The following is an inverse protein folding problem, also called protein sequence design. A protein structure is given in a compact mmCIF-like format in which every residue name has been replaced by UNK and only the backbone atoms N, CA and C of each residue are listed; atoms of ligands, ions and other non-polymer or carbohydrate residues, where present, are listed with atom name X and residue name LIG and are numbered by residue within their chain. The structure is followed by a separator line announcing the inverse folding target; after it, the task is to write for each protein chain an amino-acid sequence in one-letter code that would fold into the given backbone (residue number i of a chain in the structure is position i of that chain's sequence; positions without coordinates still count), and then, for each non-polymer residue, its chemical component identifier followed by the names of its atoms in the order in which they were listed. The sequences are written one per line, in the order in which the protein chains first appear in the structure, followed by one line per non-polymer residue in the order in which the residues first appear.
data_IF_109129379669
#
_entry.id   IF_109129379669
#
_cell.length_a   1.000
_cell.length_b   1.000
_cell.length_c   1.000
_cell.angle_alpha   90.00
_cell.angle_beta   90.00
_cell.angle_gamma   90.00
#
_symmetry.space_group_name_H-M   'P 1'
#
loop_
_entity.id
_entity.type
_entity.pdbx_description
1 polymer ?
#
# COMPACT_ATOMS: atom_id res chain seq x y z
N UNK A 1 42.45 10.81 29.40
CA UNK A 1 43.03 11.81 28.11
C UNK A 1 42.41 11.34 27.27
N UNK A 2 41.00 11.29 26.30
CA UNK A 2 40.42 12.60 25.34
C UNK A 2 41.07 11.39 24.13
N UNK A 3 40.35 10.75 23.63
CA UNK A 3 40.39 10.43 22.38
C UNK A 3 39.39 11.12 21.50
N UNK A 4 39.32 11.67 20.02
CA UNK A 4 39.09 13.09 19.64
C UNK A 4 37.37 12.20 19.31
N UNK A 5 36.47 12.92 19.52
CA UNK A 5 34.69 13.27 18.85
C UNK A 5 34.66 13.18 17.29
N UNK A 6 34.42 11.65 16.91
CA UNK A 6 34.54 11.34 14.95
C UNK A 6 33.26 12.02 14.78
N UNK A 7 33.28 13.14 13.90
CA UNK A 7 32.68 13.32 12.95
C UNK A 7 31.04 13.18 12.32
N UNK A 8 29.85 13.19 12.83
CA UNK A 8 28.75 12.32 12.85
C UNK A 8 28.27 13.18 11.17
N UNK A 9 28.97 12.25 10.40
CA UNK A 9 28.80 12.21 8.85
C UNK A 9 27.80 12.90 8.25
N UNK A 10 27.20 14.02 8.00
CA UNK A 10 25.98 14.37 7.57
C UNK A 10 25.64 13.57 6.20
N UNK A 11 24.55 12.61 6.21
CA UNK A 11 23.66 12.36 4.87
C UNK A 11 22.79 13.22 4.78
N UNK A 12 22.85 13.77 3.46
CA UNK A 12 21.78 14.43 2.62
C UNK A 12 20.63 13.57 2.33
N UNK A 13 19.34 14.31 2.15
CA UNK A 13 18.16 13.54 1.93
C UNK A 13 17.88 12.70 1.33
N UNK A 14 18.13 11.28 2.22
CA UNK A 14 17.54 10.30 1.26
C UNK A 14 16.08 9.95 0.59
N UNK A 15 15.98 9.49 -0.62
CA UNK A 15 14.72 9.30 -0.68
C UNK A 15 14.65 8.17 -0.94
N UNK A 16 13.54 7.47 0.04
CA UNK A 16 12.85 6.35 0.17
C UNK A 16 11.77 6.04 -0.40
N UNK A 17 12.09 4.79 -1.22
CA UNK A 17 11.07 4.17 -2.02
C UNK A 17 10.63 2.83 -2.09
N UNK A 18 9.26 2.42 -2.46
CA UNK A 18 8.68 1.49 -1.73
C UNK A 18 7.42 0.89 -3.22
N UNK A 19 7.12 -0.04 -3.12
CA UNK A 19 5.86 -0.59 -4.15
C UNK A 19 5.35 -2.17 -3.56
N UNK A 20 4.06 -1.94 -3.95
CA UNK A 20 3.83 -2.99 -3.68
C UNK A 20 2.61 -3.82 -4.80
N UNK A 21 2.54 -5.13 -5.37
CA UNK A 21 2.02 -5.42 -6.55
C UNK A 21 0.13 -5.31 -6.04
N UNK A 22 -0.36 -5.61 -7.13
CA UNK A 22 -1.57 -5.23 -7.15
C UNK A 22 -2.38 -7.20 -6.99
N UNK A 23 -3.63 -6.90 -7.08
CA UNK A 23 -4.10 -8.45 -6.48
C UNK A 23 -5.53 -8.52 -7.13
N UNK A 24 -4.98 -10.17 -7.58
CA UNK A 24 -6.47 -10.95 -8.48
C UNK A 24 -7.21 -12.08 -7.75
N UNK A 25 -8.85 -11.82 -7.79
CA UNK A 25 -9.28 -13.38 -6.87
C UNK A 25 -9.36 -14.40 -8.54
N UNK A 26 -8.36 -15.29 -8.14
CA UNK A 26 -8.60 -16.39 -8.96
C UNK A 26 -10.08 -17.38 -8.62
N UNK A 27 -10.31 -17.60 -7.57
CA UNK A 27 -11.92 -18.60 -7.12
C UNK A 27 -12.21 -17.62 -5.51
N UNK A 28 -13.69 -17.84 -5.78
CA UNK A 28 -14.30 -18.13 -4.32
C UNK A 28 -14.22 -16.23 -4.37
N UNK A 29 -14.57 -15.22 -4.99
CA UNK A 29 -14.61 -14.07 -4.37
C UNK A 29 -16.12 -13.96 -3.23
N UNK A 30 -17.06 -14.17 -4.09
CA UNK A 30 -18.82 -14.14 -3.45
C UNK A 30 -18.53 -15.73 -2.24
N UNK A 31 -17.72 -16.81 -2.40
CA UNK A 31 -17.96 -18.22 -1.39
C UNK A 31 -17.53 -17.92 -0.43
N UNK A 32 -16.85 -16.66 -0.26
CA UNK A 32 -16.15 -16.14 1.08
C UNK A 32 -17.25 -16.01 2.06
N UNK A 33 -18.48 -15.14 2.15
CA UNK A 33 -19.50 -14.70 2.31
C UNK A 33 -20.47 -15.96 2.83
N UNK A 34 -20.27 -17.17 2.10
CA UNK A 34 -20.67 -18.49 2.53
C UNK A 34 -19.88 -19.04 3.40
N UNK A 35 -18.78 -18.52 4.29
CA UNK A 35 -18.03 -19.34 4.57
C UNK A 35 -17.17 -20.94 4.16
N UNK A 36 -17.16 -20.27 2.54
CA UNK A 36 -16.21 -21.39 1.67
C UNK A 36 -14.60 -20.96 1.74
N UNK A 37 -13.73 -21.13 0.74
CA UNK A 37 -12.17 -20.51 0.70
C UNK A 37 -12.11 -19.68 -0.94
N UNK A 38 -11.48 -18.88 -0.76
CA UNK A 38 -10.96 -18.16 -1.94
C UNK A 38 -9.61 -18.13 -1.90
N UNK A 39 -9.35 -18.41 -3.21
CA UNK A 39 -7.83 -18.33 -3.50
C UNK A 39 -7.55 -16.96 -4.49
N UNK A 40 -6.62 -15.95 -4.08
CA UNK A 40 -6.28 -14.85 -4.64
C UNK A 40 -4.98 -15.02 -4.85
N UNK A 41 -4.31 -13.92 -5.88
CA UNK A 41 -2.69 -13.88 -6.13
C UNK A 41 -2.25 -12.44 -6.46
N UNK A 42 -0.81 -12.16 -6.20
CA UNK A 42 -0.64 -10.90 -6.33
C UNK A 42 0.03 -11.22 -8.12
N UNK A 43 -0.38 -9.38 -8.76
CA UNK A 43 -0.30 -9.45 -9.86
C UNK A 43 1.00 -8.96 -10.10
N UNK A 44 1.86 -8.87 -11.41
CA UNK A 44 3.18 -7.92 -11.80
C UNK A 44 2.80 -6.75 -11.79
N UNK A 45 1.56 -6.05 -11.93
CA UNK A 45 1.19 -4.66 -12.03
C UNK A 45 1.67 -4.04 -10.16
N UNK A 46 2.20 -2.88 -10.66
CA UNK A 46 2.77 -2.63 -9.26
C UNK A 46 2.18 -0.80 -9.06
N UNK A 47 2.04 -0.68 -7.62
CA UNK A 47 1.91 0.63 -7.15
C UNK A 47 2.92 0.90 -6.93
N UNK A 48 3.73 2.26 -6.88
CA UNK A 48 4.76 2.33 -6.33
C UNK A 48 5.21 3.65 -5.53
N UNK A 49 5.28 3.87 -4.56
CA UNK A 49 5.61 5.14 -3.60
C UNK A 49 6.81 5.58 -4.13
N UNK A 50 7.37 6.93 -3.59
CA UNK A 50 8.24 7.55 -3.10
C UNK A 50 8.38 8.33 -2.51
N UNK A 51 9.39 8.61 -1.35
CA UNK A 51 9.15 9.78 -0.12
C UNK A 51 10.56 10.19 -0.39
N UNK A 52 10.82 11.81 0.02
CA UNK A 52 11.77 12.96 0.07
C UNK A 52 11.40 13.83 1.09
N UNK A 53 11.92 13.46 2.38
CA UNK A 53 11.91 13.86 3.70
C UNK A 53 12.73 15.46 3.28
N UNK A 54 12.02 16.52 3.81
CA UNK A 54 13.13 17.81 4.32
C UNK A 54 14.00 17.81 4.87
N UNK A 55 15.58 18.34 5.26
CA UNK A 55 15.66 17.93 6.96
C UNK A 55 15.41 19.42 7.91
N UNK A 56 15.10 18.89 8.40
CA UNK A 56 14.39 19.72 10.05
C UNK A 56 15.58 20.77 10.36
N UNK A 57 15.42 22.00 9.98
CA UNK A 57 16.17 22.87 10.31
C UNK A 57 17.01 23.34 8.95
N UNK A 58 16.79 23.01 7.46
CA UNK A 58 17.49 23.24 6.59
C UNK A 58 16.32 24.52 5.29
N UNK A 59 16.75 26.16 5.07
CA UNK A 59 16.17 26.42 4.40
C UNK A 59 15.60 26.19 2.88
N UNK A 60 14.96 26.60 2.59
CA UNK A 60 13.68 26.27 1.17
C UNK A 60 14.71 27.01 0.37
N UNK A 61 15.78 26.13 -0.29
CA UNK A 61 16.28 26.93 -1.58
C UNK A 61 15.27 26.18 -2.81
N UNK A 62 15.24 27.12 -3.79
CA UNK A 62 14.75 27.15 -5.14
C UNK A 62 15.59 25.68 -5.93
N UNK A 63 15.55 24.68 -5.86
CA UNK A 63 16.30 23.55 -6.36
C UNK A 63 17.75 23.42 -6.66
N UNK A 64 18.09 22.34 -5.80
CA UNK A 64 19.02 21.35 -6.14
C UNK A 64 18.71 19.66 -5.61
N UNK A 65 18.79 18.96 -6.69
CA UNK A 65 18.76 17.45 -6.72
C UNK A 65 20.42 16.51 -6.70
N UNK A 66 20.52 16.49 -5.28
CA UNK A 66 21.63 15.37 -5.11
C UNK A 66 21.23 14.37 -4.28
N UNK A 67 21.19 13.84 -5.17
CA UNK A 67 20.60 12.54 -4.58
C UNK A 67 20.94 11.02 -4.30
N UNK A 68 20.66 10.14 -2.71
CA UNK A 68 21.18 9.29 -2.35
C UNK A 68 19.77 8.39 -2.28
N UNK A 69 19.64 7.42 -2.94
CA UNK A 69 18.51 6.82 -3.04
C UNK A 69 18.28 5.24 -1.85
N UNK A 70 17.40 5.23 -1.21
CA UNK A 70 17.24 3.90 -0.50
C UNK A 70 16.03 3.40 -1.27
N UNK A 71 15.68 1.90 -1.54
CA UNK A 71 14.66 1.24 -2.36
C UNK A 71 14.12 0.22 -1.83
N UNK A 72 12.84 -0.26 -1.14
CA UNK A 72 12.36 -0.89 -0.37
C UNK A 72 11.12 -1.46 -1.36
N UNK A 73 10.78 -2.77 -0.87
CA UNK A 73 9.98 -3.54 -1.56
C UNK A 73 9.16 -4.08 -0.84
N UNK A 74 8.02 -4.14 -0.95
CA UNK A 74 6.92 -5.64 0.19
C UNK A 74 7.02 -6.87 -1.31
N UNK A 75 7.17 -7.79 -0.87
CA UNK A 75 7.84 -8.79 -1.54
C UNK A 75 7.67 -9.08 -3.09
N UNK A 76 8.83 -9.13 -3.65
CA UNK A 76 8.87 -9.78 -4.97
C UNK A 76 9.63 -8.54 -6.14
N UNK A 77 10.44 -8.79 -7.25
CA UNK A 77 10.85 -8.05 -8.27
C UNK A 77 12.20 -6.69 -7.52
N UNK A 78 13.10 -5.80 -8.14
CA UNK A 78 14.32 -5.38 -8.04
C UNK A 78 14.69 -4.37 -8.57
N UNK A 79 15.34 -3.13 -8.35
CA UNK A 79 16.31 -1.81 -9.29
C UNK A 79 17.05 -1.69 -8.99
N UNK A 80 17.88 -1.04 -10.04
CA UNK A 80 19.47 -0.79 -10.27
C UNK A 80 19.66 0.80 -9.88
N UNK A 81 21.03 1.24 -9.15
CA UNK A 81 21.36 2.55 -8.86
C UNK A 81 22.96 2.99 -9.90
N UNK A 82 23.09 4.20 -9.70
CA UNK A 82 24.51 4.73 -8.58
C UNK A 82 24.46 6.04 -8.34
N UNK A 83 25.20 6.71 -7.61
CA UNK A 83 25.47 8.05 -6.88
C UNK A 83 26.22 9.08 -7.60
N UNK A 84 26.10 9.96 -6.70
CA UNK A 84 27.56 11.34 -6.68
C UNK A 84 27.14 12.16 -5.93
N UNK A 85 28.41 13.04 -5.72
CA UNK A 85 28.18 14.53 -4.83
C UNK A 85 28.05 15.86 -5.16
N UNK A 86 27.83 17.03 -4.61
CA UNK A 86 28.83 18.11 -4.66
C UNK A 86 28.88 18.59 -2.99
N UNK A 87 29.56 20.01 -3.30
CA UNK A 87 29.55 20.74 -2.28
C UNK A 87 28.10 21.96 -2.02
N UNK A 88 28.52 22.48 -0.60
CA UNK A 88 27.44 23.57 0.28
C UNK A 88 27.76 24.93 -0.03
N UNK A 89 26.82 25.78 0.10
CA UNK A 89 26.91 27.08 0.25
C UNK A 89 25.61 27.68 1.48
N UNK A 90 25.97 28.57 2.25
CA UNK A 90 24.53 29.04 3.03
C UNK A 90 23.67 30.26 2.97
N UNK A 91 22.62 30.26 3.83
CA UNK A 91 22.10 31.48 3.64
C UNK A 91 20.74 31.10 4.26
N UNK A 92 20.76 31.70 5.83
CA UNK A 92 19.62 31.19 6.27
C UNK A 92 18.26 31.70 6.33
N UNK A 93 17.18 31.13 6.87
CA UNK A 93 15.61 31.69 6.64
C UNK A 93 14.31 30.03 7.34
N UNK A 94 13.20 30.84 8.06
CA UNK A 94 12.94 29.52 8.72
C UNK A 94 11.93 29.41 8.20
N UNK A 95 11.74 28.50 6.89
CA UNK A 95 10.52 27.75 6.10
C UNK A 95 9.73 26.77 7.31
N UNK A 96 8.75 27.09 7.92
CA UNK A 96 7.54 26.10 8.14
C UNK A 96 7.13 25.47 7.02
N UNK A 97 8.14 24.15 6.75
CA UNK A 97 7.66 23.19 5.55
C UNK A 97 6.59 22.19 5.50
N UNK A 98 5.92 21.77 4.81
CA UNK A 98 4.49 21.36 4.14
C UNK A 98 4.91 20.34 4.09
N UNK A 99 3.59 19.05 4.07
CA UNK A 99 3.67 17.27 3.83
C UNK A 99 2.99 18.02 2.30
N UNK A 100 3.98 17.55 1.30
CA UNK A 100 3.30 17.11 -0.09
C UNK A 100 2.68 15.70 -0.88
N UNK A 101 2.01 15.59 -1.68
CA UNK A 101 1.40 14.25 -2.32
C UNK A 101 1.37 14.84 -4.11
N UNK A 102 1.86 14.12 -4.59
CA UNK A 102 1.94 14.15 -5.80
C UNK A 102 1.68 12.37 -6.86
N UNK A 103 0.37 12.78 -6.80
CA UNK A 103 -0.48 11.80 -7.64
C UNK A 103 0.16 11.34 -9.35
N UNK A 104 0.99 11.21 -9.67
CA UNK A 104 1.75 11.58 -10.84
C UNK A 104 0.57 11.14 -12.46
N UNK A 105 0.49 9.83 -11.95
CA UNK A 105 -0.48 8.92 -13.28
C UNK A 105 -2.00 10.28 -12.98
N UNK A 106 -1.97 11.30 -12.42
CA UNK A 106 -3.67 11.86 -12.17
C UNK A 106 -2.91 13.40 -12.45
N UNK A 107 -1.96 13.90 -12.17
CA UNK A 107 -1.47 15.00 -12.18
C UNK A 107 -1.72 15.82 -11.53
N UNK A 108 -2.39 15.11 -10.21
CA UNK A 108 -2.45 16.40 -9.40
C UNK A 108 -1.44 16.05 -7.97
N UNK A 109 -1.41 17.38 -7.55
CA UNK A 109 -0.54 17.69 -6.13
C UNK A 109 -1.43 18.14 -5.95
N UNK A 110 -1.03 17.74 -3.83
CA UNK A 110 -1.78 18.10 -2.63
C UNK A 110 -0.68 18.38 -1.62
N UNK A 111 -1.00 19.49 -0.64
CA UNK A 111 -0.33 20.31 -0.03
C UNK A 111 -0.84 20.48 1.52
N UNK A 112 0.07 19.84 2.42
CA UNK A 112 -0.83 20.35 4.02
C UNK A 112 0.62 21.08 4.81
N UNK A 113 0.19 22.19 4.73
CA UNK A 113 1.50 23.12 5.98
C UNK A 113 1.71 21.94 7.30
N UNK A 114 2.51 21.90 8.07
CA UNK A 114 2.87 21.12 8.87
C UNK A 114 2.56 22.04 10.45
N UNK A 115 2.33 22.79 9.89
CA UNK A 115 1.50 23.87 11.35
C UNK A 115 0.14 23.72 11.20
N UNK A 116 -0.90 23.47 10.31
CA UNK A 116 -1.85 23.18 10.01
C UNK A 116 -2.27 21.93 10.29
N UNK A 117 -0.90 21.04 10.50
CA UNK A 117 -1.43 19.43 10.69
C UNK A 117 -1.29 19.25 12.40
N UNK A 118 -0.60 20.09 12.86
CA UNK A 118 -0.54 19.79 13.81
C UNK A 118 -1.41 20.48 14.78
N UNK A 119 -1.87 21.79 14.10
CA UNK A 119 -2.84 22.77 15.11
C UNK A 119 -4.59 22.00 14.60
N UNK A 120 -4.33 21.01 13.78
CA UNK A 120 -5.81 20.28 13.58
C UNK A 120 -5.70 19.03 14.20
N UNK A 121 -4.53 18.13 14.23
CA UNK A 121 -4.56 16.50 14.59
C UNK A 121 -4.17 16.82 16.16
N UNK A 122 -3.72 17.62 16.52
CA UNK A 122 -3.13 17.79 17.61
C UNK A 122 -1.31 17.80 18.05
N UNK A 123 -0.56 18.73 18.73
CA UNK A 123 0.84 18.07 18.94
C UNK A 123 1.03 16.77 19.17
N UNK A 124 0.67 16.09 20.02
CA UNK A 124 0.65 14.42 20.61
C UNK A 124 0.09 13.71 19.48
N UNK A 125 0.13 14.50 18.51
CA UNK A 125 0.70 12.80 17.36
C UNK A 125 1.97 12.18 17.47
N UNK A 126 2.18 11.36 18.95
CA UNK A 126 3.31 10.38 19.21
C UNK A 126 3.31 9.37 17.68
N UNK A 127 3.98 10.29 16.78
CA UNK A 127 4.53 8.66 15.86
C UNK A 127 5.27 7.61 16.38
N UNK A 128 4.12 7.04 16.31
CA UNK A 128 4.68 5.68 17.04
C UNK A 128 4.52 4.23 15.83
N UNK A 129 5.55 4.23 14.92
CA UNK A 129 5.51 3.25 13.62
C UNK A 129 5.81 2.13 14.19
N UNK A 130 5.94 1.62 15.36
CA UNK A 130 6.25 0.10 15.72
C UNK A 130 4.65 -0.25 15.60
N UNK A 131 3.92 0.43 16.21
CA UNK A 131 2.34 -0.26 16.79
C UNK A 131 0.93 0.63 15.81
N UNK A 132 0.44 -0.19 15.25
CA UNK A 132 -0.34 0.03 14.09
C UNK A 132 -1.39 0.78 14.94
N UNK A 133 -2.11 1.32 15.17
CA UNK A 133 -3.25 1.89 16.04
C UNK A 133 -4.33 2.53 14.60
N UNK A 134 -5.51 1.83 15.05
CA UNK A 134 -6.53 2.07 14.51
C UNK A 134 -7.28 3.79 14.25
N UNK A 135 -7.65 4.16 13.38
CA UNK A 135 -7.77 5.64 12.79
C UNK A 135 -9.43 6.10 13.99
N UNK A 136 -9.43 6.78 14.87
CA UNK A 136 -10.83 7.24 15.45
C UNK A 136 -11.49 8.31 14.55
N UNK A 137 -12.87 8.33 15.13
CA UNK A 137 -13.74 8.47 14.21
C UNK A 137 -13.29 10.01 13.95
N UNK A 138 -12.84 10.45 15.30
CA UNK A 138 -12.67 12.31 15.47
C UNK A 138 -11.23 12.52 14.89
N UNK A 139 -10.48 11.82 14.43
CA UNK A 139 -9.38 11.65 14.17
C UNK A 139 -9.70 12.11 12.36
N UNK A 140 -10.42 10.72 12.12
CA UNK A 140 -11.03 10.50 10.65
C UNK A 140 -11.75 11.46 9.97
N UNK A 141 -12.47 12.15 10.70
CA UNK A 141 -13.23 13.55 10.37
C UNK A 141 -12.09 14.46 10.53
N UNK A 142 -11.42 14.75 11.51
CA UNK A 142 -10.62 15.95 11.06
C UNK A 142 -9.43 15.59 10.00
N UNK A 143 -9.26 14.42 9.33
CA UNK A 143 -8.34 14.32 8.53
C UNK A 143 -9.61 14.66 7.01
N UNK A 144 -10.75 14.67 6.71
CA UNK A 144 -12.03 15.25 6.03
C UNK A 144 -11.79 16.36 5.73
N UNK A 145 -11.48 16.95 6.61
CA UNK A 145 -12.00 18.76 6.83
C UNK A 145 -10.84 19.17 6.49
N UNK A 146 -9.20 18.51 6.80
CA UNK A 146 -7.79 19.00 5.80
C UNK A 146 -8.35 18.49 4.04
N UNK A 147 -9.46 17.23 3.54
CA UNK A 147 -9.35 17.51 2.17
C UNK A 147 -10.44 18.37 1.88
N UNK A 148 -11.47 19.01 2.46
CA UNK A 148 -12.47 20.40 1.95
C UNK A 148 -11.04 21.22 1.71
N UNK A 149 -10.17 21.16 2.51
CA UNK A 149 -8.92 22.55 1.96
C UNK A 149 -7.98 22.75 1.22
N UNK A 150 -8.70 21.06 -0.05
CA UNK A 150 -7.70 20.98 -1.04
C UNK A 150 -8.15 20.56 -2.31
N UNK A 151 -9.65 21.84 -2.40
CA UNK A 151 -10.13 21.83 -3.67
C UNK A 151 -10.30 20.41 -4.66
N UNK A 152 -10.37 19.25 -4.13
CA UNK A 152 -10.58 18.12 -5.11
C UNK A 152 -11.33 18.28 -6.39
N UNK A 153 -11.00 18.42 -7.87
CA UNK A 153 -12.03 17.64 -8.74
C UNK A 153 -13.27 17.27 -8.57
N UNK A 154 -14.52 17.52 -8.97
CA UNK A 154 -15.63 16.46 -8.65
C UNK A 154 -15.69 15.17 -9.61
N UNK A 155 -15.34 15.30 -10.91
CA UNK A 155 -14.66 14.20 -11.25
C UNK A 155 -13.77 12.86 -10.70
N UNK A 156 -12.96 13.74 -9.86
CA UNK A 156 -12.17 12.79 -9.11
C UNK A 156 -12.26 12.24 -7.46
N UNK A 157 -13.67 12.63 -7.37
CA UNK A 157 -13.98 12.92 -5.93
C UNK A 157 -14.09 11.61 -5.29
N UNK A 158 -13.73 10.47 -5.83
CA UNK A 158 -13.07 8.97 -5.82
C UNK A 158 -11.50 8.72 -4.53
N UNK A 159 -10.83 10.00 -5.11
CA UNK A 159 -9.98 9.99 -4.19
C UNK A 159 -9.65 10.45 -3.06
N UNK A 160 -11.09 11.06 -2.38
CA UNK A 160 -10.71 11.44 -0.70
C UNK A 160 -10.12 10.38 0.03
N UNK A 161 -10.66 9.20 0.28
CA UNK A 161 -10.72 8.19 0.60
C UNK A 161 -9.16 7.27 0.93
N UNK A 162 -8.54 7.51 -0.27
CA UNK A 162 -7.07 7.47 -0.61
C UNK A 162 -6.37 8.29 0.12
N UNK A 163 -6.69 10.11 -0.30
CA UNK A 163 -6.09 10.86 0.30
C UNK A 163 -6.18 10.64 1.72
N UNK A 164 -6.95 10.50 2.87
CA UNK A 164 -7.21 10.11 3.55
C UNK A 164 -6.89 9.23 4.15
N UNK A 165 -6.52 7.86 3.46
CA UNK A 165 -5.56 6.89 3.75
C UNK A 165 -4.18 7.00 3.94
N UNK A 166 -3.77 8.16 2.89
CA UNK A 166 -2.16 9.09 2.89
C UNK A 166 -2.42 9.71 4.02
N UNK A 167 -3.07 10.72 4.56
CA UNK A 167 -2.87 11.79 5.33
C UNK A 167 -2.66 10.54 7.11
N UNK A 168 -3.26 9.39 6.99
CA UNK A 168 -3.45 8.78 8.03
C UNK A 168 -2.27 8.23 8.25
N UNK A 169 -1.62 7.49 7.48
CA UNK A 169 -0.45 6.92 7.65
C UNK A 169 0.72 7.74 7.74
N UNK A 170 0.82 8.63 7.10
CA UNK A 170 1.93 9.86 6.80
C UNK A 170 1.86 10.49 8.61
N UNK A 171 1.05 10.93 8.85
CA UNK A 171 1.00 11.47 10.17
C UNK A 171 1.04 10.43 11.47
N UNK A 172 0.53 9.42 10.97
CA UNK A 172 0.77 8.64 12.46
C UNK A 172 2.39 8.01 12.30
N UNK A 173 2.68 7.49 10.98
CA UNK A 173 4.09 6.74 10.83
C UNK A 173 5.06 7.86 10.76
N UNK A 174 5.30 8.96 10.82
CA UNK A 174 6.34 10.09 10.90
C UNK A 174 5.73 11.44 11.54
N UNK A 175 4.67 11.57 12.11
CA UNK A 175 4.12 12.59 12.40
C UNK A 175 4.20 14.05 11.56
N UNK A 176 3.75 15.18 11.63
CA UNK A 176 3.84 16.30 10.92
C UNK A 176 5.32 16.79 10.41
N UNK A 177 6.16 15.68 9.92
CA UNK A 177 7.45 16.05 9.12
C UNK A 177 7.47 16.26 7.87
N UNK A 178 8.11 17.56 7.51
CA UNK A 178 7.74 17.72 5.78
C UNK A 178 8.38 17.30 5.10
N UNK A 179 8.21 16.91 3.91
CA UNK A 179 8.52 15.95 3.26
C UNK A 179 7.10 15.78 2.19
N UNK A 180 7.68 15.40 0.44
CA UNK A 180 6.88 15.07 -0.68
C UNK A 180 7.13 13.52 -0.91
N UNK A 181 5.93 12.93 -1.06
CA UNK A 181 5.35 12.12 -1.50
C UNK A 181 5.14 11.74 -2.84
N UNK A 182 5.28 10.92 -3.35
CA UNK A 182 5.33 11.13 -5.41
C UNK A 182 4.65 9.57 -5.56
N UNK A 183 3.28 9.02 -6.32
CA UNK A 183 2.98 7.84 -6.30
C UNK A 183 2.36 7.56 -7.57
N UNK A 184 3.14 6.52 -7.90
CA UNK A 184 2.93 5.87 -9.91
C UNK A 184 1.78 4.89 -9.73
N UNK A 185 0.51 4.09 -10.38
CA UNK A 185 0.14 2.72 -10.37
C UNK A 185 0.12 2.34 -12.09
N UNK A 186 0.32 1.16 -12.31
CA UNK A 186 0.08 0.42 -13.16
C UNK A 186 -1.08 -0.43 -13.20
N UNK A 187 -1.67 -0.31 -12.08
CA UNK A 187 -3.08 -1.02 -12.05
C UNK A 187 -4.22 0.45 -12.22
N UNK A 188 -5.11 -0.24 -12.87
CA UNK A 188 -6.29 0.54 -13.18
C UNK A 188 -7.33 0.77 -12.06
N UNK A 189 -7.74 2.36 -11.86
CA UNK A 189 -8.32 2.33 -10.59
C UNK A 189 -10.23 1.87 -10.57
N UNK A 190 -10.50 1.29 -9.53
CA UNK A 190 -11.88 0.85 -9.63
C UNK A 190 -11.81 -0.13 -10.26
N UNK A 191 -10.77 -0.97 -10.68
CA UNK A 191 -10.99 -2.47 -11.60
C UNK A 191 -10.97 -3.42 -11.01
N UNK A 192 -11.10 -3.50 -9.57
CA UNK A 192 -11.37 -4.62 -8.67
C UNK A 192 -9.79 -5.71 -8.25
N UNK A 193 -8.50 -4.78 -9.04
CA UNK A 193 -7.04 -5.28 -8.83
C UNK A 193 -6.42 -5.03 -7.78
N UNK A 194 -7.30 -4.30 -6.61
CA UNK A 194 -6.24 -3.84 -5.39
C UNK A 194 -5.24 -2.67 -5.20
N UNK A 195 -6.16 -1.72 -6.21
CA UNK A 195 -4.84 -0.76 -5.85
C UNK A 195 -4.95 0.42 -5.17
N UNK A 196 -5.90 0.53 -4.21
CA UNK A 196 -5.74 0.74 -2.82
C UNK A 196 -4.92 -0.32 -1.99
N UNK A 197 -4.96 -1.48 -1.49
CA UNK A 197 -4.41 -2.24 -1.15
C UNK A 197 -2.76 -1.85 -1.51
N UNK A 198 -2.15 -2.14 -2.80
CA UNK A 198 -1.35 -1.75 -3.17
C UNK A 198 -0.66 -0.35 -3.11
N UNK A 199 -1.66 0.75 -3.15
CA UNK A 199 -1.30 2.01 -2.25
C UNK A 199 -0.95 2.21 -1.02
N UNK A 200 -1.67 1.59 -0.05
CA UNK A 200 -1.53 1.43 1.00
C UNK A 200 -0.22 0.29 2.02
N UNK A 201 -0.15 -0.56 0.73
CA UNK A 201 0.84 -1.03 1.43
C UNK A 201 2.10 -0.35 0.49
N UNK A 202 2.27 -0.33 -0.57
CA UNK A 202 3.69 0.64 -1.15
C UNK A 202 3.61 2.11 0.02
N UNK A 203 2.97 2.82 0.38
CA UNK A 203 3.27 3.68 1.59
C UNK A 203 3.26 3.70 2.42
N UNK A 204 2.77 2.43 3.03
CA UNK A 204 3.54 1.91 4.60
C UNK A 204 4.78 1.83 4.58
N UNK A 205 4.99 0.67 3.73
CA UNK A 205 6.53 0.10 3.32
C UNK A 205 7.80 1.50 3.04
N UNK A 206 7.20 2.83 2.27
CA UNK A 206 7.89 3.99 2.26
C UNK A 206 8.31 4.50 3.38
N UNK A 207 6.84 5.28 4.07
CA UNK A 207 6.96 5.85 5.48
C UNK A 207 8.04 5.17 6.69
N UNK A 208 7.61 3.41 7.11
CA UNK A 208 7.87 2.54 8.19
C UNK A 208 10.11 2.62 7.59
N UNK A 209 10.12 2.72 6.54
CA UNK A 209 11.79 2.85 6.16
C UNK A 209 12.45 4.14 6.42
N UNK A 210 11.20 5.36 5.84
CA UNK A 210 12.03 6.63 6.29
C UNK A 210 11.79 7.28 8.13
N UNK A 211 11.01 6.45 8.60
CA UNK A 211 11.04 6.14 10.14
C UNK A 211 12.01 5.59 10.87
N UNK A 212 13.01 4.58 10.34
CA UNK A 212 14.00 3.51 10.92
C UNK A 212 12.80 2.65 11.62
N UNK A 213 11.80 2.47 11.43
CA UNK A 213 11.00 1.19 12.13
C UNK A 213 11.55 0.15 11.09
N UNK A 214 11.74 -0.05 10.37
CA UNK A 214 11.63 -1.17 9.17
C UNK A 214 13.18 -0.95 8.20
N UNK A 215 13.89 -1.88 8.51
CA UNK A 215 15.16 -2.21 8.26
C UNK A 215 15.17 -2.96 6.91
N UNK A 216 15.84 -2.05 5.38
CA UNK A 216 16.50 -2.95 4.32
C UNK A 216 17.53 -3.49 4.44
N UNK A 217 17.71 -4.81 3.75
CA UNK A 217 19.12 -5.50 3.70
C UNK A 217 18.80 -7.23 4.11
N UNK A 218 17.33 -7.39 4.03
CA UNK A 218 17.31 -9.20 4.40
C UNK A 218 17.42 -9.68 3.30
N UNK A 219 17.02 -9.42 2.49
CA UNK A 219 17.22 -10.72 1.09
C UNK A 219 17.04 -10.07 -0.17
N UNK A 220 17.79 -10.23 -1.56
CA UNK A 220 18.46 -9.82 -2.95
C UNK A 220 16.87 -10.44 -3.62
N UNK A 221 16.27 -9.84 -4.18
CA UNK A 221 15.29 -10.76 -4.84
C UNK A 221 15.46 -10.63 -6.70
N UNK A 222 14.80 -10.42 -7.29
CA UNK A 222 15.00 -10.38 -8.99
C UNK A 222 14.80 -9.39 -9.91
N UNK A 223 16.43 -8.43 -10.30
CA UNK A 223 16.24 -6.84 -10.98
C UNK A 223 16.93 -5.75 -10.21
N UNK A 224 16.79 -5.67 -8.68
CA UNK A 224 17.56 -4.80 -7.78
C UNK A 224 16.94 -4.02 -6.68
N UNK A 225 15.68 -4.06 -5.98
CA UNK A 225 15.11 -3.41 -4.96
C UNK A 225 15.16 -4.83 -3.71
N UNK A 226 15.39 -4.47 -2.34
CA UNK A 226 15.31 -4.92 -1.42
C UNK A 226 13.96 -5.86 -0.92
N UNK A 227 13.88 -7.15 -0.64
CA UNK A 227 12.88 -7.84 0.12
C UNK A 227 12.56 -7.28 1.84
N UNK A 228 11.98 -7.04 2.28
CA UNK A 228 11.82 -6.71 3.83
C UNK A 228 11.90 -8.41 4.69
N UNK A 229 12.41 -7.90 5.78
CA UNK A 229 12.37 -8.95 6.34
C UNK A 229 10.50 -9.73 6.80
N UNK A 230 10.32 -10.95 7.77
CA UNK A 230 8.95 -11.30 7.87
C UNK A 230 8.75 -10.22 8.60
N UNK A 231 8.92 -10.13 9.53
CA UNK A 231 8.37 -9.55 10.86
C UNK A 231 8.04 -7.57 10.31
N UNK A 232 8.95 -7.37 9.05
CA UNK A 232 9.00 -6.13 8.85
C UNK A 232 7.13 -6.29 7.33
N UNK A 233 7.52 -6.68 7.15
CA UNK A 233 6.45 -7.43 6.07
C UNK A 233 5.08 -7.51 6.90
N UNK A 234 4.99 -8.22 8.36
CA UNK A 234 3.87 -8.16 8.83
C UNK A 234 3.16 -6.75 9.87
N UNK A 235 4.52 -5.63 9.81
CA UNK A 235 4.14 -4.54 10.29
C UNK A 235 3.71 -3.63 8.98
N UNK A 236 4.22 -3.53 8.18
CA UNK A 236 3.81 -3.35 6.88
C UNK A 236 2.42 -3.52 6.47
N UNK A 237 2.02 -5.06 6.34
CA UNK A 237 0.40 -5.41 6.35
C UNK A 237 -0.63 -5.25 7.49
N UNK A 238 -0.09 -4.54 8.55
CA UNK A 238 -0.75 -4.42 9.46
C UNK A 238 -0.90 -2.89 9.80
N UNK A 239 0.04 -1.83 8.88
CA UNK A 239 -0.70 -0.49 8.62
C UNK A 239 -1.41 0.10 7.79
N UNK A 240 -0.84 -1.13 6.60
CA UNK A 240 -1.43 -0.82 4.96
C UNK A 240 -3.00 -1.23 5.59
N UNK A 241 -2.72 -2.07 6.63
CA UNK A 241 -4.59 -2.65 7.27
C UNK A 241 -5.49 -1.78 7.59
N UNK A 242 -5.24 -0.55 8.61
CA UNK A 242 -5.58 0.34 9.24
C UNK A 242 -5.59 1.40 7.65
N UNK A 243 -5.08 1.94 6.83
CA UNK A 243 -5.20 2.27 5.71
C UNK A 243 -6.19 1.73 4.75
N UNK A 244 -6.44 0.77 4.38
CA UNK A 244 -7.48 -0.29 3.94
C UNK A 244 -9.08 0.22 4.82
N UNK A 245 -8.98 0.78 6.00
CA UNK A 245 -9.89 0.52 6.79
C UNK A 245 -10.71 1.78 6.56
N UNK A 246 -9.76 2.75 6.48
CA UNK A 246 -10.25 4.31 6.22
C UNK A 246 -10.84 3.81 4.63
N UNK A 247 -10.01 3.37 3.29
CA UNK A 247 -10.70 3.30 2.17
C UNK A 247 -12.21 2.97 2.01
N UNK A 248 -12.12 1.63 2.36
CA UNK A 248 -13.47 0.23 2.36
C UNK A 248 -14.02 0.55 4.25
N UNK A 249 -13.62 0.78 5.06
CA UNK A 249 -14.49 0.77 6.46
C UNK A 249 -14.15 -0.31 7.57
N UNK A 250 -14.68 -1.14 6.60
CA UNK A 250 -14.70 -2.78 7.05
C UNK A 250 -14.11 -3.89 6.09
N UNK A 251 -12.53 -3.75 5.50
CA UNK A 251 -12.15 -4.80 4.40
C UNK A 251 -12.34 -6.20 5.36
N UNK A 252 -11.34 -7.46 4.88
CA UNK A 252 -10.99 -8.65 5.53
C UNK A 252 -9.54 -8.93 5.36
N UNK A 253 -8.68 -8.21 5.22
CA UNK A 253 -7.42 -8.31 5.28
C UNK A 253 -6.74 -8.73 4.19
N UNK A 254 -7.63 -9.15 3.01
CA UNK A 254 -6.86 -10.65 2.28
C UNK A 254 -6.63 -9.87 1.29
N UNK A 255 -6.83 -8.35 0.87
CA UNK A 255 -6.12 -7.43 -0.46
C UNK A 255 -5.01 -6.85 0.10
N UNK A 256 -4.72 -6.43 1.22
CA UNK A 256 -3.54 -5.80 2.32
C UNK A 256 -2.44 -7.18 1.99
N UNK A 257 -3.14 -8.59 2.36
CA UNK A 257 -1.94 -9.71 2.92
C UNK A 257 -1.48 -10.07 1.06
N UNK A 258 -2.03 -9.79 0.04
CA UNK A 258 -1.92 -10.47 -0.92
C UNK A 258 -0.79 -9.28 -1.20
N UNK A 259 -1.05 -7.98 -1.55
CA UNK A 259 -0.59 -7.02 -1.82
C UNK A 259 0.85 -6.77 -0.65
N UNK A 260 1.14 -7.40 0.08
CA UNK A 260 2.07 -7.14 0.93
C UNK A 260 3.47 -8.63 0.74
N UNK A 261 2.43 -9.59 0.94
CA UNK A 261 3.25 -11.05 0.94
C UNK A 261 4.07 -11.66 -0.43
N UNK A 262 2.98 -11.09 -1.63
CA UNK A 262 3.53 -11.15 -2.92
C UNK A 262 3.10 -12.53 -3.69
N UNK A 263 2.39 -13.66 -2.59
CA UNK A 263 1.99 -15.20 -2.96
C UNK A 263 0.90 -15.17 -3.54
N UNK A 264 0.47 -16.19 -4.27
CA UNK A 264 -0.74 -16.90 -3.96
C UNK A 264 -1.27 -17.73 -2.47
N UNK A 265 -2.34 -16.47 -2.13
CA UNK A 265 -3.20 -16.93 -0.80
C UNK A 265 -4.75 -17.46 -0.88
N UNK A 266 -4.76 -18.69 -0.15
CA UNK A 266 -5.92 -19.44 0.57
C UNK A 266 -6.53 -18.52 1.56
N UNK A 267 -7.86 -18.03 1.19
CA UNK A 267 -8.45 -17.13 2.37
C UNK A 267 -9.79 -18.60 3.27
N UNK A 268 -9.96 -18.37 4.35
CA UNK A 268 -11.29 -19.30 4.73
C UNK A 268 -11.10 -18.99 6.03
N UNK A 269 -12.75 -18.22 6.38
CA UNK A 269 -13.29 -17.97 7.40
C UNK A 269 -12.09 -16.79 8.58
N UNK A 270 -11.20 -16.24 8.31
CA UNK A 270 -10.08 -15.31 8.68
C UNK A 270 -9.16 -16.22 8.68
N UNK A 271 -8.50 -17.28 8.41
CA UNK A 271 -7.49 -17.58 8.14
C UNK A 271 -6.81 -17.43 6.69
N UNK A 272 -5.54 -17.18 6.73
CA UNK A 272 -4.95 -16.94 5.50
C UNK A 272 -4.25 -18.03 5.42
N UNK A 273 -3.80 -18.80 4.37
CA UNK A 273 -2.75 -19.95 3.68
C UNK A 273 -1.94 -19.45 2.56
N UNK A 274 -0.34 -19.10 2.83
CA UNK A 274 0.29 -19.23 1.32
C UNK A 274 0.29 -20.38 0.59
N UNK A 275 0.22 -19.91 -0.56
CA UNK A 275 0.21 -21.09 -1.20
C UNK A 275 1.88 -20.96 -2.14
N UNK A 276 2.58 -22.09 -2.09
CA UNK A 276 4.01 -22.03 -2.57
C UNK A 276 3.67 -22.54 -3.66
N UNK A 277 3.61 -21.97 -5.10
CA UNK A 277 3.63 -22.77 -6.18
C UNK A 277 4.81 -22.57 -7.01
N UNK A 278 5.37 -23.69 -8.03
CA UNK A 278 6.58 -23.49 -8.94
C UNK A 278 6.24 -22.72 -10.19
N UNK A 279 4.69 -23.12 -10.50
CA UNK A 279 4.88 -22.70 -12.25
C UNK A 279 3.82 -21.00 -11.97
N UNK A 280 4.54 -20.07 -12.37
CA UNK A 280 4.23 -19.18 -12.68
C UNK A 280 2.87 -18.83 -13.76
N UNK A 281 1.69 -18.39 -13.12
CA UNK A 281 0.79 -18.26 -14.02
C UNK A 281 0.61 -17.31 -14.75
N UNK A 282 0.92 -17.24 -16.06
CA UNK A 282 0.73 -16.12 -17.22
C UNK A 282 -1.19 -15.52 -17.27
N UNK A 283 -1.02 -14.62 -17.06
CA UNK A 283 -2.70 -14.06 -17.32
C UNK A 283 -2.56 -13.05 -18.34
N UNK A 284 -3.83 -13.07 -19.02
CA UNK A 284 -4.37 -11.90 -19.44
C UNK A 284 -5.22 -10.91 -18.86
N UNK A 285 -5.02 -9.64 -18.63
CA UNK A 285 -6.26 -9.03 -17.69
C UNK A 285 -6.95 -8.12 -18.46
N UNK A 286 -8.27 -8.32 -18.91
CA UNK A 286 -8.73 -7.57 -19.87
C UNK A 286 -10.10 -6.64 -18.95
N UNK A 287 -9.83 -5.35 -19.24
CA UNK A 287 -10.61 -4.15 -18.99
C UNK A 287 -11.63 -4.23 -19.79
N UNK A 288 -12.99 -4.41 -19.60
CA UNK A 288 -14.12 -4.02 -20.18
C UNK A 288 -14.64 -2.69 -20.80
N UNK A 289 -13.89 -1.69 -19.43
CA UNK A 289 -14.11 -0.37 -19.07
C UNK A 289 -15.73 0.02 -18.94
N UNK A 290 -16.72 -1.23 -18.99
CA UNK A 290 -18.15 -1.04 -18.73
C UNK A 290 -18.26 -0.86 -17.03
N UNK A 291 -18.75 0.18 -16.40
CA UNK A 291 -19.47 0.22 -15.28
C UNK A 291 -20.17 -0.45 -14.48
N UNK A 292 -19.90 -1.30 -13.48
CA UNK A 292 -20.78 -1.74 -13.29
C UNK A 292 -21.35 -1.23 -11.33
N UNK A 293 -22.97 -1.86 -11.17
CA UNK A 293 -23.41 -1.49 -10.25
C UNK A 293 -23.44 -3.01 -9.21
N UNK A 294 -22.01 -3.16 -8.53
CA UNK A 294 -22.15 -4.19 -7.83
C UNK A 294 -23.16 -4.40 -6.54
N UNK A 295 -23.75 -3.57 -6.00
CA UNK A 295 -25.31 -3.75 -5.24
C UNK A 295 -26.27 -4.03 -5.99
N UNK A 296 -26.33 -3.60 -7.34
CA UNK A 296 -27.44 -4.62 -8.14
C UNK A 296 -27.05 -5.63 -8.14
N UNK A 297 -26.31 -5.78 -8.54
CA UNK A 297 -25.39 -7.34 -9.13
C UNK A 297 -25.94 -8.75 -8.00
N UNK A 298 -25.43 -8.13 -6.75
CA UNK A 298 -25.89 -8.92 -5.31
C UNK A 298 -27.21 -8.95 -5.46
N UNK A 299 -28.02 -8.00 -5.24
CA UNK A 299 -29.36 -8.12 -5.02
C UNK A 299 -30.16 -9.17 -6.08
N UNK A 300 -29.95 -8.67 -7.01
CA UNK A 300 -29.58 -9.72 -8.14
C UNK A 300 -29.48 -11.26 -8.08
N UNK A 301 -28.57 -11.56 -7.62
CA UNK A 301 -28.05 -12.93 -7.09
C UNK A 301 -28.75 -13.76 -6.03
N UNK A 302 -29.07 -12.28 -4.85
CA UNK A 302 -30.15 -13.07 -3.90
C UNK A 302 -31.47 -13.23 -4.20
N UNK A 303 -32.06 -12.17 -4.81
CA UNK A 303 -33.34 -12.52 -5.55
C UNK A 303 -33.36 -13.86 -6.41
N UNK A 304 -32.76 -14.38 -7.15
CA UNK A 304 -32.65 -15.35 -7.86
C UNK A 304 -32.20 -16.29 -7.18
N UNK A 305 -31.53 -16.36 -6.21
CA UNK A 305 -31.60 -17.45 -4.67
C UNK A 305 -32.45 -17.50 -3.78
N UNK A 306 -33.64 -16.71 -3.96
CA UNK A 306 -35.38 -16.66 -3.16
C UNK A 306 -36.16 -17.62 -4.12
N UNK A 307 -36.03 -17.22 -5.51
CA UNK A 307 -36.67 -17.67 -6.65
C UNK A 307 -36.54 -18.83 -6.88
N UNK A 308 -34.90 -19.64 -6.90
CA UNK A 308 -34.83 -20.55 -7.65
C UNK A 308 -34.12 -21.88 -6.39
N UNK A 309 -34.42 -22.15 -4.99
CA UNK A 309 -33.66 -22.27 -4.15
C UNK A 309 -32.65 -23.31 -4.59
N UNK A 310 -33.43 -24.72 -5.07
CA UNK A 310 -32.58 -25.95 -5.13
C UNK A 310 -31.38 -25.73 -6.10
N UNK A 311 -31.81 -25.21 -7.37
CA UNK A 311 -30.91 -24.64 -9.07
C UNK A 311 -29.65 -23.90 -8.69
N UNK A 312 -30.11 -22.62 -7.27
CA UNK A 312 -29.02 -21.73 -6.76
C UNK A 312 -28.29 -22.31 -5.87
N UNK A 313 -28.50 -23.49 -5.30
CA UNK A 313 -28.08 -23.95 -3.97
C UNK A 313 -27.34 -25.33 -4.64
N UNK A 314 -27.52 -25.76 -5.71
CA UNK A 314 -26.87 -26.85 -6.53
C UNK A 314 -25.64 -25.85 -7.32
N UNK A 315 -25.78 -24.33 -7.86
CA UNK A 315 -24.56 -23.74 -8.10
C UNK A 315 -24.20 -23.08 -7.13
N UNK A 316 -23.97 -22.20 -6.01
CA UNK A 316 -23.45 -22.44 -5.02
C UNK A 316 -22.63 -23.11 -4.52
N UNK A 317 -22.88 -24.82 -4.04
CA UNK A 317 -22.46 -25.81 -4.03
C UNK A 317 -21.06 -25.86 -5.14
N UNK A 318 -21.22 -26.28 -6.35
CA UNK A 318 -20.34 -26.47 -7.26
C UNK A 318 -19.06 -25.02 -7.12
N UNK A 319 -20.04 -23.49 -7.00
CA UNK A 319 -18.92 -22.57 -6.64
C UNK A 319 -17.77 -22.87 -5.51
N UNK A 320 -18.81 -23.59 -4.34
CA UNK A 320 -17.72 -23.22 -3.26
C UNK A 320 -16.59 -24.45 -3.38
N UNK A 321 -16.89 -25.22 -4.68
CA UNK A 321 -16.10 -26.80 -4.57
C UNK A 321 -14.50 -25.87 -5.32
N UNK A 322 -14.78 -25.03 -6.61
CA UNK A 322 -13.47 -24.74 -7.16
C UNK A 322 -11.91 -24.59 -7.01
N UNK A 323 -12.48 -23.65 -5.50
CA UNK A 323 -11.25 -22.76 -4.86
C UNK A 323 -10.63 -24.59 -4.17
N UNK A 324 -11.60 -25.53 -3.65
CA UNK A 324 -10.85 -27.11 -3.52
C UNK A 324 -10.43 -27.29 -4.20
N UNK A 325 -10.72 -27.64 -5.49
CA UNK A 325 -9.90 -28.23 -6.79
C UNK A 325 -8.76 -27.69 -7.65
N UNK A 326 -9.30 -26.02 -7.72
CA UNK A 326 -8.03 -25.03 -7.83
C UNK A 326 -6.50 -25.41 -7.26
N UNK A 327 -6.74 -25.82 -5.37
CA UNK A 327 -5.74 -26.17 -4.61
C UNK A 327 -4.90 -27.09 -4.96
N UNK A 328 -6.70 -28.38 -5.20
CA UNK A 328 -5.70 -29.36 -5.74
C UNK A 328 -4.96 -29.89 -6.64
N UNK A 329 -5.28 -29.16 -8.00
CA UNK A 329 -4.47 -29.21 -9.06
C UNK A 329 -3.23 -28.57 -8.90
N UNK A 330 -3.00 -27.59 -8.39
CA UNK A 330 -1.78 -26.98 -7.71
C UNK A 330 -0.50 -27.83 -7.32
N UNK A 331 -1.67 -28.59 -6.01
CA UNK A 331 -1.00 -29.64 -4.96
C UNK A 331 -0.42 -30.50 -5.81
N UNK A 332 -1.28 -31.47 -6.82
CA UNK A 332 -0.78 -32.23 -7.57
C UNK A 332 0.39 -32.20 -8.79
N UNK A 333 0.39 -30.65 -9.37
CA UNK A 333 1.09 -30.20 -10.42
C UNK A 333 2.43 -30.44 -9.49
N UNK A 334 2.91 -30.18 -8.30
CA UNK A 334 3.98 -29.82 -7.12
C UNK A 334 4.76 -31.39 -6.90
N UNK A 335 3.69 -32.55 -6.78
CA UNK A 335 3.93 -33.63 -6.48
C UNK A 335 4.84 -34.31 -7.95
N UNK A 336 4.00 -34.03 -9.30
CA UNK A 336 4.46 -34.37 -10.54
C UNK A 336 5.84 -33.99 -10.50
N UNK A 337 5.75 -32.47 -10.38
CA UNK A 337 7.05 -31.82 -10.43
C UNK A 337 7.93 -32.59 -9.55
N UNK A 338 8.07 -33.83 -9.35
CA UNK A 338 9.50 -34.41 -7.99
C UNK A 338 9.52 -35.33 -7.99
N UNK A 339 9.12 -35.79 -9.71
CA UNK A 339 9.48 -37.15 -9.99
C UNK A 339 10.41 -37.10 -11.43
#
# INVERSE_FOLDING_TARGET
MDAVAGTAGYRGPAEVRARAPGKIILAGEHAVVHGSAAVAAATDLYTRSSLLLRPTGAPAHPGFFGSSFCRVAAAGTLLTAPLSRCHAGEGGGADSGAVELYLRDSGLTFSWPCLRLRGALGEEISANPGVPAPCSPDQLATIARLLEDQEIPEAKIWLSAGLSAFLFLYTSILGCRPGKAVVTSDLPMGAGLGSSSALCVSMSGALLTAAGAVSVGAHRGAEGWEVLGKGDLELVNQWAFQGEKIIHGKPFGIDNSVSTFGKMIKFKKGELTNLESRNPVKMLITDTRVGRNTKALVAGVSERASRHPDAMASVFHTMASFPSWFYKINTIQLMCDFC
#
